data_IF_124357706903
#
_entry.id   IF_124357706903
#
_cell.length_a   1.000
_cell.length_b   1.000
_cell.length_c   1.000
_cell.angle_alpha   90.00
_cell.angle_beta   90.00
_cell.angle_gamma   90.00
#
_symmetry.space_group_name_H-M   'P 1'
#
loop_
_entity.id
_entity.type
_entity.pdbx_description
1 polymer ?
#
# COMPACT_ATOMS: atom_id res chain seq x y z
N UNK A 1 -38.18 7.35 -41.08
CA UNK A 1 -38.96 8.58 -41.04
C UNK A 1 -38.26 8.16 -38.89
N UNK A 2 -37.61 8.30 -38.75
CA UNK A 2 -37.69 9.06 -37.03
C UNK A 2 -36.30 9.01 -37.02
N UNK A 3 -36.20 10.72 -36.69
CA UNK A 3 -34.32 10.44 -36.41
C UNK A 3 -34.22 10.39 -34.90
N UNK A 4 -33.63 10.02 -34.35
CA UNK A 4 -33.05 10.26 -32.74
C UNK A 4 -32.65 12.35 -32.66
N UNK A 5 -33.16 12.46 -31.45
CA UNK A 5 -32.93 14.28 -31.37
C UNK A 5 -31.19 14.20 -31.11
N UNK A 6 -30.60 15.15 -32.21
CA UNK A 6 -29.35 15.87 -31.97
C UNK A 6 -29.14 16.68 -30.35
N UNK A 7 -29.06 16.53 -29.35
CA UNK A 7 -28.57 17.21 -28.16
C UNK A 7 -27.21 17.25 -27.99
N UNK A 8 -26.14 16.43 -28.70
CA UNK A 8 -24.81 16.24 -28.36
C UNK A 8 -23.83 17.36 -29.15
N UNK A 9 -24.64 17.54 -30.41
CA UNK A 9 -23.49 18.16 -30.79
C UNK A 9 -23.62 19.88 -30.92
N UNK A 10 -24.43 20.78 -30.37
CA UNK A 10 -24.15 22.33 -29.97
C UNK A 10 -23.93 22.52 -28.43
N UNK A 11 -23.26 22.01 -27.59
CA UNK A 11 -23.43 22.15 -25.98
C UNK A 11 -21.73 23.63 -26.43
N UNK A 12 -21.97 24.63 -25.92
CA UNK A 12 -20.84 25.61 -25.84
C UNK A 12 -19.82 24.81 -25.03
N UNK A 13 -18.75 25.36 -25.24
CA UNK A 13 -17.39 24.91 -24.52
C UNK A 13 -17.91 25.84 -22.86
N UNK A 14 -17.39 24.45 -21.66
CA UNK A 14 -17.43 25.07 -20.47
C UNK A 14 -16.57 26.19 -20.35
N UNK A 15 -16.61 27.42 -19.69
CA UNK A 15 -15.72 28.53 -19.45
C UNK A 15 -14.65 27.95 -18.49
N UNK A 16 -13.39 27.77 -19.05
CA UNK A 16 -12.33 27.36 -18.66
C UNK A 16 -12.06 28.22 -17.06
N UNK A 17 -12.90 27.66 -16.01
CA UNK A 17 -12.63 28.86 -14.94
C UNK A 17 -12.09 27.81 -14.18
N UNK A 18 -10.94 27.65 -14.29
CA UNK A 18 -9.62 27.29 -12.94
C UNK A 18 -9.73 28.59 -12.31
N UNK A 19 -11.00 28.69 -11.30
CA UNK A 19 -10.49 29.63 -10.49
C UNK A 19 -9.78 29.10 -9.48
N UNK A 20 -8.51 29.59 -9.30
CA UNK A 20 -7.82 28.98 -8.41
C UNK A 20 -8.90 30.09 -7.15
N UNK A 21 -9.71 29.52 -6.33
CA UNK A 21 -10.03 30.17 -5.03
C UNK A 21 -8.77 29.84 -4.19
N UNK A 22 -8.90 31.25 -3.47
CA UNK A 22 -7.83 31.34 -2.55
C UNK A 22 -7.71 30.30 -1.78
N UNK A 23 -6.61 29.76 -1.17
CA UNK A 23 -6.34 28.27 -0.37
C UNK A 23 -6.85 28.74 1.10
N UNK A 24 -7.27 28.10 1.67
CA UNK A 24 -7.40 28.57 2.76
C UNK A 24 -6.23 28.76 3.59
N UNK A 25 -5.72 29.28 4.35
CA UNK A 25 -4.51 29.63 5.09
C UNK A 25 -4.30 28.28 6.27
N UNK A 26 -5.37 27.32 6.53
CA UNK A 26 -4.81 26.22 6.90
C UNK A 26 -4.33 25.12 5.94
N UNK A 27 -4.95 25.42 4.93
CA UNK A 27 -4.38 24.11 4.16
C UNK A 27 -3.43 24.93 3.55
N UNK A 28 -2.69 25.95 3.33
CA UNK A 28 -1.33 26.55 2.98
C UNK A 28 -0.08 25.95 4.31
N UNK A 29 -0.42 26.16 5.75
CA UNK A 29 0.57 25.97 6.75
C UNK A 29 0.62 24.57 6.53
N UNK A 30 -0.27 23.34 6.90
CA UNK A 30 -0.09 22.03 6.62
C UNK A 30 0.94 21.54 4.94
N UNK A 31 0.82 22.36 3.83
CA UNK A 31 1.53 21.39 2.56
C UNK A 31 2.77 22.23 2.69
N UNK A 32 3.23 23.94 3.28
CA UNK A 32 4.60 23.74 3.44
C UNK A 32 5.03 22.90 4.71
N UNK A 33 4.80 22.98 5.83
CA UNK A 33 4.81 21.51 6.77
C UNK A 33 5.23 20.54 5.97
N UNK A 34 4.75 19.98 5.36
CA UNK A 34 4.68 18.75 4.68
C UNK A 34 5.89 18.84 3.31
N UNK A 35 5.77 19.97 2.84
CA UNK A 35 6.82 20.00 1.56
C UNK A 35 7.85 19.98 2.27
N UNK A 36 8.52 20.34 3.97
CA UNK A 36 9.55 20.44 4.51
C UNK A 36 9.92 19.36 4.47
N UNK A 37 9.25 18.64 4.75
CA UNK A 37 9.19 17.25 5.59
C UNK A 37 10.43 16.08 4.54
N UNK A 38 9.99 16.41 3.30
CA UNK A 38 11.25 16.05 1.98
C UNK A 38 12.19 16.24 2.39
N UNK A 39 12.68 18.06 2.79
CA UNK A 39 13.67 18.48 2.57
C UNK A 39 14.81 18.27 4.25
N UNK A 40 14.04 18.43 5.24
CA UNK A 40 14.29 18.51 6.45
C UNK A 40 13.37 18.00 7.96
N UNK A 41 13.01 17.35 7.75
CA UNK A 41 12.06 16.40 8.37
C UNK A 41 12.13 16.63 9.95
N UNK A 42 13.76 17.03 10.45
CA UNK A 42 13.54 17.60 11.62
C UNK A 42 13.05 19.03 12.82
N UNK A 43 13.40 19.92 11.45
CA UNK A 43 12.64 21.59 11.60
C UNK A 43 11.33 21.01 11.32
N UNK A 44 10.59 20.33 10.36
CA UNK A 44 9.16 20.38 10.74
C UNK A 44 8.63 19.50 11.50
N UNK A 45 9.02 18.67 11.86
CA UNK A 45 8.45 17.68 13.26
C UNK A 45 8.97 19.29 14.13
N UNK A 46 9.71 19.99 14.80
CA UNK A 46 10.15 20.83 15.70
C UNK A 46 8.79 21.75 15.48
N UNK A 47 9.05 22.29 14.35
CA UNK A 47 7.79 23.71 13.65
C UNK A 47 6.21 22.87 14.23
N UNK A 48 6.29 21.81 13.95
CA UNK A 48 4.78 21.32 14.08
C UNK A 48 4.06 20.77 15.34
N UNK A 49 5.19 20.31 16.36
CA UNK A 49 5.66 20.55 17.57
C UNK A 49 5.03 21.93 18.87
N UNK A 50 5.83 23.03 18.20
CA UNK A 50 5.33 24.51 18.56
C UNK A 50 4.09 24.63 18.05
N UNK A 51 3.24 24.36 17.20
CA UNK A 51 1.50 24.65 16.30
C UNK A 51 0.62 23.94 17.23
N UNK A 52 1.67 22.82 17.52
CA UNK A 52 0.41 21.86 18.12
C UNK A 52 -0.21 22.21 19.53
N UNK A 53 0.96 22.79 20.33
CA UNK A 53 1.22 23.56 21.90
C UNK A 53 -0.23 24.56 21.63
N UNK A 54 0.37 25.48 20.37
CA UNK A 54 -0.90 27.05 20.61
C UNK A 54 -2.02 27.17 19.63
N UNK A 55 -2.89 25.72 19.45
CA UNK A 55 -3.31 25.41 18.24
C UNK A 55 -4.81 24.18 19.39
N UNK A 56 -5.78 24.33 18.61
CA UNK A 56 -6.90 23.66 18.97
C UNK A 56 -7.68 23.21 18.58
N UNK A 57 -8.33 21.88 18.24
CA UNK A 57 -9.46 21.68 16.63
C UNK A 57 -8.84 21.55 15.67
N UNK A 58 -9.57 22.04 14.47
CA UNK A 58 -8.86 21.59 13.44
C UNK A 58 -7.80 22.22 13.13
N UNK A 59 -7.40 23.02 13.37
CA UNK A 59 -5.50 23.89 13.92
C UNK A 59 -4.97 22.45 14.03
N UNK A 60 -5.19 21.81 15.42
CA UNK A 60 -4.48 21.13 16.21
C UNK A 60 -4.37 19.15 15.35
N UNK A 61 -5.51 19.32 14.66
CA UNK A 61 -5.24 18.13 14.02
C UNK A 61 -4.20 18.19 12.84
N UNK A 62 -4.60 19.55 12.23
CA UNK A 62 -3.32 19.61 10.91
C UNK A 62 -1.90 19.66 11.62
N UNK A 63 -1.64 20.18 12.36
CA UNK A 63 -0.29 20.21 13.21
C UNK A 63 0.30 19.29 13.77
N UNK A 64 -1.01 17.83 13.92
CA UNK A 64 -0.66 16.36 14.40
C UNK A 64 -0.25 15.66 13.54
N UNK A 65 -1.19 16.04 12.31
CA UNK A 65 -0.75 15.24 11.08
C UNK A 65 0.78 15.83 10.73
N UNK A 66 1.14 16.89 10.13
CA UNK A 66 2.55 17.13 10.14
C UNK A 66 3.87 16.68 10.95
N UNK A 67 3.08 16.67 12.36
CA UNK A 67 4.14 16.18 13.25
C UNK A 67 4.14 14.76 13.11
N UNK A 68 3.02 13.87 12.64
CA UNK A 68 3.07 12.44 12.52
C UNK A 68 4.16 12.05 11.22
N UNK A 69 4.08 12.81 9.91
CA UNK A 69 4.60 12.63 9.00
C UNK A 69 5.95 12.29 9.35
N UNK A 70 6.27 13.99 9.79
CA UNK A 70 7.84 14.29 10.11
C UNK A 70 8.55 13.52 11.19
N UNK A 71 7.82 12.65 12.18
CA UNK A 71 8.09 11.85 13.18
C UNK A 71 8.58 10.36 12.45
N UNK A 72 7.72 10.12 11.24
CA UNK A 72 7.66 8.80 10.54
C UNK A 72 9.19 8.80 9.82
N UNK A 73 9.06 9.96 9.08
CA UNK A 73 10.24 9.95 8.44
C UNK A 73 12.04 10.26 9.28
N UNK A 74 11.75 10.02 10.51
CA UNK A 74 12.96 10.58 11.39
C UNK A 74 12.95 8.77 12.01
N UNK A 75 11.99 8.12 11.46
CA UNK A 75 11.87 6.84 12.39
C UNK A 75 11.88 6.69 13.65
N UNK A 76 10.80 7.82 14.21
CA UNK A 76 10.25 8.59 15.76
C UNK A 76 8.83 7.88 15.96
N UNK A 77 8.50 6.56 16.17
CA UNK A 77 7.81 5.89 15.93
C UNK A 77 6.47 5.85 17.11
N UNK A 78 6.76 6.15 18.10
CA UNK A 78 5.78 6.22 19.19
C UNK A 78 5.82 7.71 19.03
N UNK A 79 6.53 8.74 18.67
CA UNK A 79 6.09 10.26 18.37
C UNK A 79 5.05 10.43 17.25
N UNK A 80 5.56 9.51 16.27
CA UNK A 80 4.08 9.65 14.95
C UNK A 80 3.07 8.60 15.46
N UNK A 81 3.12 7.83 15.94
CA UNK A 81 2.00 6.84 16.35
C UNK A 81 1.03 8.23 17.67
N UNK A 82 1.46 8.89 18.27
CA UNK A 82 1.12 9.59 19.36
C UNK A 82 0.48 10.96 18.89
N UNK A 83 1.21 11.35 17.38
CA UNK A 83 0.51 12.52 16.81
C UNK A 83 -0.94 11.86 16.27
N UNK A 84 -0.73 10.79 15.34
CA UNK A 84 -1.99 10.26 14.76
C UNK A 84 -2.86 10.08 15.25
N UNK A 85 -2.76 9.74 16.52
CA UNK A 85 -4.08 9.21 17.51
C UNK A 85 -4.50 10.86 17.99
N UNK A 86 -4.04 11.63 18.37
CA UNK A 86 -4.24 12.96 18.80
C UNK A 86 -4.83 13.66 17.26
N UNK A 87 -4.81 13.62 16.07
CA UNK A 87 -4.88 13.56 15.04
C UNK A 87 -6.76 13.28 14.52
N UNK A 88 -6.45 12.18 14.95
CA UNK A 88 -7.93 11.43 14.96
C UNK A 88 -8.95 11.61 15.93
N UNK A 89 -8.72 11.48 17.06
CA UNK A 89 -9.57 11.75 18.13
C UNK A 89 -9.24 13.12 18.46
N UNK A 90 -9.14 14.21 18.25
CA UNK A 90 -9.65 15.54 17.84
C UNK A 90 -10.34 16.08 16.55
N UNK A 91 -10.60 15.13 15.75
CA UNK A 91 -11.23 14.77 14.25
C UNK A 91 -13.05 14.88 14.91
N UNK A 92 -13.61 15.46 14.21
CA UNK A 92 -14.90 15.37 15.19
C UNK A 92 -15.78 14.00 14.29
N UNK A 93 -16.73 13.14 15.31
CA UNK A 93 -16.72 12.01 14.92
C UNK A 93 -17.89 11.68 13.79
N UNK A 94 -18.28 12.12 13.48
CA UNK A 94 -19.13 12.62 11.76
C UNK A 94 -17.77 12.61 10.77
N UNK A 95 -16.66 12.79 11.13
CA UNK A 95 -16.04 13.01 10.12
C UNK A 95 -15.09 11.09 9.76
N UNK A 96 -15.88 10.59 10.18
CA UNK A 96 -15.19 8.92 9.97
C UNK A 96 -14.29 8.90 8.69
N UNK A 97 -14.72 9.28 7.97
CA UNK A 97 -12.90 9.29 6.79
C UNK A 97 -12.21 9.67 6.79
N UNK A 98 -11.78 10.66 7.78
CA UNK A 98 -10.25 11.46 8.51
C UNK A 98 -10.17 10.51 9.21
N UNK A 99 -11.03 9.87 10.54
CA UNK A 99 -10.31 9.67 11.60
C UNK A 99 -10.04 8.06 10.68
N UNK A 100 -10.81 7.41 10.11
CA UNK A 100 -9.94 5.88 9.36
C UNK A 100 -8.31 6.73 8.83
N UNK A 101 -8.28 7.53 8.17
CA UNK A 101 -7.29 7.80 8.12
C UNK A 101 -5.95 7.82 8.73
N UNK A 102 -5.97 8.61 9.87
CA UNK A 102 -5.57 8.76 11.28
C UNK A 102 -5.35 7.89 11.41
N UNK A 103 -6.19 7.24 11.79
CA UNK A 103 -6.00 5.51 12.42
C UNK A 103 -5.12 4.70 12.11
N UNK A 104 -5.13 4.60 10.52
CA UNK A 104 -4.44 3.61 10.05
C UNK A 104 -2.96 4.25 9.99
N UNK A 105 -2.78 5.68 9.87
CA UNK A 105 -1.67 6.23 10.13
C UNK A 105 -0.67 5.62 11.13
N UNK A 106 -1.52 6.10 12.19
CA UNK A 106 -1.03 5.45 13.70
C UNK A 106 -1.02 4.00 13.77
N UNK A 107 -1.65 3.01 13.37
CA UNK A 107 -1.71 1.89 13.08
C UNK A 107 -0.39 1.01 12.39
N UNK A 108 -0.19 2.12 11.14
CA UNK A 108 1.79 1.78 10.25
C UNK A 108 2.89 2.27 11.02
N UNK A 109 2.18 3.29 12.01
CA UNK A 109 3.19 4.13 13.02
C UNK A 109 4.04 2.97 13.89
N UNK A 110 2.98 2.18 14.81
CA UNK A 110 2.58 1.23 15.82
C UNK A 110 3.61 0.03 15.39
N UNK A 111 3.18 -0.23 14.18
CA UNK A 111 4.23 -1.92 12.72
C UNK A 111 5.37 -1.57 13.17
N UNK A 112 5.81 0.24 12.66
CA UNK A 112 7.21 0.62 12.10
C UNK A 112 7.76 0.85 13.53
N UNK A 113 7.26 1.10 14.51
CA UNK A 113 8.06 0.96 16.28
C UNK A 113 7.52 -0.58 16.53
N UNK A 114 7.78 -1.74 16.00
CA UNK A 114 7.38 -3.34 16.62
C UNK A 114 6.24 -3.58 17.32
N UNK A 115 5.29 -2.65 17.81
CA UNK A 115 3.98 -2.87 18.14
C UNK A 115 2.79 -3.30 17.56
N UNK A 116 3.18 -4.81 17.08
CA UNK A 116 2.39 -5.22 16.36
C UNK A 116 0.82 -5.25 16.92
N UNK A 117 0.94 -5.56 18.34
CA UNK A 117 -0.92 -6.02 18.94
C UNK A 117 -1.22 -4.39 19.24
N UNK A 118 -0.76 -3.58 19.49
CA UNK A 118 -1.54 -1.90 19.37
C UNK A 118 -1.59 -1.80 18.10
N UNK A 119 -0.75 -1.98 16.83
CA UNK A 119 -1.15 -1.63 15.61
C UNK A 119 -2.36 -2.46 15.28
N UNK A 120 -2.49 -3.62 15.50
CA UNK A 120 -4.27 -4.20 15.73
C UNK A 120 -5.17 -4.01 16.06
N UNK A 121 -4.69 -3.24 17.02
CA UNK A 121 -5.98 -2.55 17.97
C UNK A 121 -6.24 -1.32 17.00
N UNK A 122 -5.60 -0.32 16.51
CA UNK A 122 -5.29 0.56 15.74
C UNK A 122 -6.20 0.42 14.34
N UNK A 123 -5.53 -0.43 13.33
CA UNK A 123 -5.99 -1.18 12.30
C UNK A 123 -7.87 -1.45 12.21
N UNK A 124 -8.06 -2.24 13.51
CA UNK A 124 -9.22 -2.45 14.00
C UNK A 124 -10.40 -1.44 13.88
N UNK A 125 -9.50 -0.07 14.41
CA UNK A 125 -10.67 0.60 14.97
C UNK A 125 -10.80 1.75 13.53
N UNK A 126 -9.46 2.10 12.62
CA UNK A 126 -9.69 2.39 11.48
C UNK A 126 -10.43 1.47 10.38
N UNK A 127 -10.38 0.34 10.77
CA UNK A 127 -11.85 -0.51 9.04
C UNK A 127 -12.63 -0.12 9.92
N UNK A 128 -13.40 0.10 11.20
CA UNK A 128 -14.90 0.36 11.54
C UNK A 128 -14.75 1.48 11.31
N UNK A 129 -13.99 2.51 11.58
CA UNK A 129 -13.96 4.29 10.93
C UNK A 129 -14.52 4.37 9.09
N UNK A 130 -13.47 3.27 8.18
CA UNK A 130 -13.57 3.57 7.40
C UNK A 130 -15.21 3.05 6.52
N UNK A 131 -15.06 1.94 7.40
CA UNK A 131 -16.81 1.55 7.09
C UNK A 131 -17.66 2.43 7.35
N UNK A 132 -17.89 2.75 8.47
CA UNK A 132 -18.98 4.23 8.91
C UNK A 132 -18.72 5.45 7.53
N UNK A 133 -17.24 5.25 7.48
CA UNK A 133 -17.10 6.49 6.28
C UNK A 133 -17.95 5.84 4.66
N UNK A 134 -18.39 4.50 4.70
CA UNK A 134 -18.63 4.19 3.70
C UNK A 134 -17.80 3.56 2.58
N UNK A 135 -16.65 3.66 2.91
CA UNK A 135 -15.59 4.12 1.70
C UNK A 135 -14.34 2.55 1.94
N UNK A 136 -15.26 1.90 0.91
CA UNK A 136 -14.57 0.37 0.58
C UNK A 136 -12.98 0.85 0.25
N UNK A 137 -12.09 1.92 -0.50
CA UNK A 137 -10.99 2.00 -0.36
C UNK A 137 -10.45 2.20 0.79
N UNK A 138 -10.61 2.69 1.51
CA UNK A 138 -10.38 2.88 2.99
C UNK A 138 -10.32 1.99 3.94
N UNK A 139 -11.33 1.21 3.60
CA UNK A 139 -11.61 -0.15 4.40
C UNK A 139 -10.65 -1.34 3.85
N UNK A 140 -10.38 -1.13 2.45
CA UNK A 140 -9.64 -2.10 2.08
C UNK A 140 -7.58 -1.81 2.55
N UNK A 141 -7.25 -0.58 2.49
CA UNK A 141 -6.24 -0.17 3.26
C UNK A 141 -6.05 -0.67 4.82
N UNK A 142 -7.25 -0.19 5.24
CA UNK A 142 -6.95 -0.60 6.76
C UNK A 142 -6.91 -2.18 6.82
N UNK A 143 -7.59 -2.98 6.50
CA UNK A 143 -7.32 -4.52 6.38
C UNK A 143 -6.45 -5.36 5.71
N UNK A 144 -5.63 -4.55 5.14
CA UNK A 144 -4.57 -4.67 4.42
C UNK A 144 -3.45 -4.58 5.48
N UNK A 145 -3.24 -3.75 5.78
CA UNK A 145 -2.38 -3.29 7.16
C UNK A 145 -2.73 -3.74 8.51
N UNK A 146 -4.02 -4.28 8.88
CA UNK A 146 -4.24 -5.30 9.70
C UNK A 146 -3.91 -6.92 9.12
N UNK A 147 -4.08 -7.31 8.08
CA UNK A 147 -3.14 -8.20 8.29
C UNK A 147 -1.81 -8.61 8.11
N UNK A 148 -1.14 -7.52 7.72
CA UNK A 148 0.20 -7.33 7.97
C UNK A 148 1.05 -6.99 9.61
N UNK A 149 0.19 -6.40 10.08
CA UNK A 149 0.19 -6.58 11.83
C UNK A 149 -0.64 -8.13 12.38
N UNK A 150 -1.59 -8.61 11.88
CA UNK A 150 -1.09 -10.13 12.11
C UNK A 150 -0.02 -11.20 11.72
N UNK A 151 0.31 -10.74 10.83
CA UNK A 151 1.57 -11.72 10.27
C UNK A 151 2.44 -11.57 11.30
N UNK A 152 3.15 -10.70 11.90
CA UNK A 152 3.90 -10.34 12.77
C UNK A 152 3.50 -10.49 13.84
N UNK A 153 2.21 -11.26 14.58
CA UNK A 153 1.93 -11.58 15.43
C UNK A 153 1.56 -13.43 15.12
N UNK A 154 2.37 -13.74 14.33
CA UNK A 154 1.78 -15.39 14.06
C UNK A 154 0.72 -15.69 13.76
N UNK A 155 -0.09 -14.87 13.53
CA UNK A 155 -1.88 -15.24 13.14
C UNK A 155 -1.78 -15.33 11.68
N UNK A 156 -1.54 -16.25 10.94
CA UNK A 156 -1.75 -16.65 9.75
C UNK A 156 -3.37 -16.84 9.03
N UNK A 157 -3.62 -17.26 9.85
CA UNK A 157 -4.91 -17.52 9.12
C UNK A 157 -6.19 -16.44 9.37
N UNK A 158 -6.26 -15.55 10.28
CA UNK A 158 -6.63 -14.13 10.16
C UNK A 158 -6.08 -13.10 9.94
N UNK A 159 -4.71 -13.17 9.91
CA UNK A 159 -4.33 -11.98 8.84
C UNK A 159 -4.87 -12.79 7.21
N UNK A 160 -4.80 -13.88 6.82
CA UNK A 160 -5.28 -14.27 5.19
C UNK A 160 -6.38 -13.76 5.54
N UNK A 161 -7.52 -13.39 6.12
CA UNK A 161 -8.91 -13.72 6.51
C UNK A 161 -9.25 -11.79 6.19
N UNK A 162 -8.24 -11.19 6.66
CA UNK A 162 -8.06 -9.60 6.54
C UNK A 162 -7.28 -9.10 5.42
N UNK A 163 -6.41 -9.93 4.50
CA UNK A 163 -6.24 -9.99 2.91
C UNK A 163 -7.09 -9.63 2.03
N UNK A 164 -7.41 -11.42 2.30
CA UNK A 164 -9.34 -11.42 1.31
C UNK A 164 -9.53 -10.29 1.70
N UNK A 165 -9.99 -10.06 2.61
CA UNK A 165 -11.14 -8.62 2.41
C UNK A 165 -11.06 -7.27 1.92
N UNK A 166 -9.47 -7.51 1.88
CA UNK A 166 -8.67 -6.65 1.21
C UNK A 166 -8.76 -6.58 -0.46
N UNK A 167 -8.58 -7.79 -0.65
CA UNK A 167 -8.50 -8.20 -2.38
C UNK A 167 -9.94 -7.72 -3.03
N UNK A 168 -10.86 -8.76 -1.90
CA UNK A 168 -12.34 -8.05 -2.20
C UNK A 168 -12.95 -7.07 -2.41
N UNK A 169 -12.38 -6.17 -1.41
CA UNK A 169 -12.66 -4.41 -1.36
C UNK A 169 -12.05 -3.77 -2.48
N UNK A 170 -10.92 -4.28 -2.65
CA UNK A 170 -9.81 -3.56 -3.66
C UNK A 170 -9.18 -4.48 -4.36
N UNK A 171 -10.37 -5.07 -5.71
CA UNK A 171 -9.74 -6.30 -6.88
C UNK A 171 -8.86 -5.77 -7.66
N UNK A 172 -8.03 -4.32 -7.91
CA UNK A 172 -7.45 -3.68 -8.51
C UNK A 172 -5.92 -3.41 -7.56
N UNK A 173 -5.80 -3.71 -6.32
CA UNK A 173 -5.00 -3.87 -5.58
C UNK A 173 -3.89 -4.67 -6.32
N UNK A 174 -2.51 -4.22 -6.58
CA UNK A 174 -1.94 -5.33 -6.57
C UNK A 174 -1.02 -5.59 -5.99
N UNK A 175 -0.62 -4.55 -4.69
CA UNK A 175 -0.18 -4.81 -3.48
C UNK A 175 -0.87 -5.69 -2.51
N UNK A 176 -2.39 -5.62 -2.53
CA UNK A 176 -2.91 -6.59 -1.30
C UNK A 176 -3.13 -7.97 -2.03
N UNK A 177 -2.80 -8.30 -3.35
CA UNK A 177 -2.93 -9.30 -4.28
C UNK A 177 -1.67 -10.47 -3.66
N UNK A 178 -0.39 -9.16 -4.17
CA UNK A 178 1.20 -10.31 -3.42
C UNK A 178 1.29 -10.29 -2.08
N UNK A 179 0.47 -9.09 -1.13
CA UNK A 179 0.48 -9.58 0.16
C UNK A 179 -0.12 -10.99 0.46
N UNK A 180 -1.59 -11.33 0.08
CA UNK A 180 -2.34 -12.64 0.09
C UNK A 180 -1.20 -13.77 -0.62
N UNK A 181 -0.81 -13.79 -1.45
CA UNK A 181 0.00 -14.27 -2.67
C UNK A 181 1.45 -15.22 -1.38
N UNK A 182 2.03 -14.26 -0.82
CA UNK A 182 3.17 -14.06 0.00
C UNK A 182 2.68 -14.97 1.26
N UNK A 183 2.00 -14.53 1.92
CA UNK A 183 1.48 -14.96 3.01
C UNK A 183 0.56 -16.86 2.75
N UNK A 184 0.29 -16.82 1.48
CA UNK A 184 -0.59 -18.47 1.34
C UNK A 184 0.69 -18.91 0.86
N UNK A 185 2.15 -18.39 0.43
CA UNK A 185 3.14 -19.18 0.21
C UNK A 185 3.73 -19.69 1.45
N UNK A 186 3.37 -18.82 2.64
CA UNK A 186 4.35 -19.37 3.94
C UNK A 186 3.40 -19.57 4.63
N UNK A 187 2.04 -20.02 4.36
CA UNK A 187 1.27 -21.38 5.15
C UNK A 187 1.39 -22.36 4.12
N UNK A 188 2.57 -22.83 3.15
CA UNK A 188 2.32 -23.90 2.12
C UNK A 188 1.06 -24.01 1.80
N UNK A 189 0.63 -23.04 1.00
CA UNK A 189 -1.30 -22.99 -0.02
C UNK A 189 -0.58 -22.90 -0.99
N UNK A 190 0.23 -23.22 -1.76
CA UNK A 190 1.14 -23.25 -3.21
C UNK A 190 0.04 -22.73 -4.11
N UNK A 191 -0.77 -23.27 -4.52
CA UNK A 191 -2.04 -23.52 -5.77
C UNK A 191 -2.63 -22.09 -5.35
N UNK A 192 -3.21 -21.97 -4.48
CA UNK A 192 -3.72 -20.31 -4.01
C UNK A 192 -2.93 -19.50 -4.17
N UNK A 193 -1.41 -19.26 -3.50
CA UNK A 193 -0.34 -18.62 -3.86
C UNK A 193 -0.20 -18.00 -5.20
N UNK A 194 -0.41 -18.85 -6.03
CA UNK A 194 -0.03 -18.89 -7.45
C UNK A 194 -1.26 -18.23 -8.00
N UNK A 195 -2.86 -18.30 -7.55
CA UNK A 195 -3.35 -17.57 -8.09
C UNK A 195 -3.40 -16.31 -7.71
N UNK A 196 -3.22 -15.82 -6.59
CA UNK A 196 -3.19 -14.39 -5.75
C UNK A 196 -2.17 -13.99 -6.91
N UNK A 197 -0.89 -14.42 -6.96
CA UNK A 197 0.31 -14.02 -7.56
C UNK A 197 0.51 -13.30 -8.95
N UNK A 198 -0.34 -14.24 -9.98
CA UNK A 198 -0.94 -13.97 -10.74
C UNK A 198 -1.71 -12.53 -11.57
N UNK A 199 -2.67 -12.88 -10.23
CA UNK A 199 -3.56 -11.57 -10.34
C UNK A 199 -2.46 -10.44 -9.78
N UNK A 200 -1.65 -10.17 -9.33
CA UNK A 200 -0.82 -9.46 -9.29
C UNK A 200 0.11 -8.89 -10.31
N UNK A 201 0.87 -10.24 -10.68
CA UNK A 201 1.34 -9.37 -11.77
C UNK A 201 0.43 -9.12 -13.01
N UNK A 202 -0.56 -9.50 -13.38
CA UNK A 202 -1.70 -8.89 -14.03
C UNK A 202 -2.22 -7.09 -13.60
N UNK A 203 -1.68 -6.61 -12.72
CA UNK A 203 -1.93 -5.35 -11.86
C UNK A 203 -0.85 -4.30 -11.44
N UNK A 204 0.19 -4.90 -11.59
CA UNK A 204 1.90 -4.26 -11.16
C UNK A 204 2.18 -5.24 -11.74
N UNK A 205 2.96 -5.49 -12.95
CA UNK A 205 3.72 -6.25 -14.35
C UNK A 205 5.07 -5.71 -13.86
N UNK A 206 5.74 -4.50 -13.75
CA UNK A 206 6.55 -3.28 -12.92
C UNK A 206 7.35 -3.56 -11.74
N UNK A 207 6.54 -3.81 -11.17
CA UNK A 207 6.54 -4.21 -9.40
C UNK A 207 7.68 -5.42 -9.02
N UNK A 208 8.98 -4.98 -8.91
CA UNK A 208 9.61 -5.95 -8.46
C UNK A 208 9.87 -6.89 -7.51
N UNK A 209 9.17 -6.46 -6.43
CA UNK A 209 8.67 -7.72 -5.65
C UNK A 209 7.44 -7.94 -5.82
N UNK A 210 6.79 -8.16 -6.83
CA UNK A 210 6.22 -9.25 -7.58
C UNK A 210 6.61 -9.82 -8.31
N UNK A 211 7.57 -9.92 -9.51
CA UNK A 211 7.94 -10.63 -10.01
C UNK A 211 8.87 -11.12 -9.23
N UNK A 212 9.70 -11.17 -8.10
CA UNK A 212 10.30 -11.58 -7.29
C UNK A 212 9.81 -13.04 -6.16
N UNK A 213 8.62 -12.64 -5.93
CA UNK A 213 7.35 -13.01 -5.32
C UNK A 213 7.03 -14.42 -6.01
N UNK A 214 6.80 -13.89 -7.49
CA UNK A 214 5.91 -14.74 -8.93
C UNK A 214 6.93 -16.02 -8.96
N UNK A 215 8.44 -15.62 -8.64
CA UNK A 215 9.26 -16.84 -9.24
C UNK A 215 9.38 -17.85 -7.84
N UNK A 216 9.87 -16.90 -7.08
CA UNK A 216 9.63 -17.79 -5.71
C UNK A 216 8.61 -18.80 -5.21
N UNK A 217 7.31 -18.51 -5.75
CA UNK A 217 6.50 -19.43 -5.56
C UNK A 217 6.48 -20.45 -7.01
N UNK A 218 6.81 -19.93 -8.32
CA UNK A 218 7.15 -21.05 -9.01
C UNK A 218 8.11 -22.17 -9.04
N UNK A 219 9.57 -21.56 -8.30
CA UNK A 219 9.92 -22.66 -7.79
C UNK A 219 9.53 -23.62 -6.92
N UNK A 220 8.98 -23.46 -5.98
CA UNK A 220 8.05 -24.23 -5.14
C UNK A 220 7.13 -24.90 -5.73
N UNK A 221 6.74 -24.68 -6.73
CA UNK A 221 5.67 -25.56 -7.12
C UNK A 221 6.16 -25.95 -8.31
N UNK A 222 7.53 -26.18 -8.59
CA UNK A 222 8.61 -27.31 -9.58
C UNK A 222 8.39 -26.25 -11.24
N UNK A 223 8.05 -25.11 -11.41
CA UNK A 223 7.63 -24.43 -12.43
C UNK A 223 9.33 -23.77 -12.59
N UNK A 224 10.70 -24.26 -12.68
CA UNK A 224 11.42 -23.91 -12.50
C UNK A 224 11.78 -22.60 -13.53
N UNK A 225 11.48 -22.87 -14.94
CA UNK A 225 11.66 -21.77 -16.37
C UNK A 225 11.04 -20.75 -16.13
N UNK A 226 9.78 -21.07 -15.36
CA UNK A 226 8.79 -19.84 -15.30
C UNK A 226 9.55 -18.66 -14.13
N UNK A 227 9.58 -19.45 -13.23
CA UNK A 227 10.83 -18.84 -12.00
C UNK A 227 12.02 -18.17 -13.00
N UNK A 228 12.55 -18.47 -13.76
CA UNK A 228 13.55 -18.04 -14.35
C UNK A 228 13.19 -16.73 -15.17
N UNK A 229 11.88 -16.99 -15.63
CA UNK A 229 11.48 -16.01 -16.71
C UNK A 229 11.24 -14.82 -15.85
N UNK A 230 10.43 -15.14 -14.45
CA UNK A 230 9.86 -14.30 -13.37
C UNK A 230 10.63 -12.96 -13.40
N UNK A 231 11.78 -13.81 -12.71
CA UNK A 231 13.56 -13.19 -12.07
C UNK A 231 14.12 -12.34 -13.15
N UNK A 232 14.36 -12.92 -14.56
CA UNK A 232 14.58 -12.47 -15.39
C UNK A 232 14.06 -10.88 -16.15
N UNK A 233 12.40 -11.12 -15.75
CA UNK A 233 12.38 -9.66 -15.99
C UNK A 233 12.08 -8.50 -14.89
N UNK A 234 12.42 -8.92 -13.78
CA UNK A 234 13.25 -7.75 -12.42
C UNK A 234 14.06 -7.48 -13.17
N UNK A 235 14.77 -7.77 -13.28
CA UNK A 235 16.44 -7.60 -13.74
C UNK A 235 16.58 -6.45 -15.24
N UNK A 236 14.92 -6.63 -15.90
CA UNK A 236 15.51 -6.43 -17.26
C UNK A 236 14.23 -4.83 -17.08
N UNK A 237 13.43 -4.81 -16.29
CA UNK A 237 12.97 -3.74 -15.89
C UNK A 237 13.21 -2.76 -15.21
N UNK A 238 14.16 -3.64 -14.16
CA UNK A 238 14.60 -2.49 -12.61
C UNK A 238 16.14 -3.11 -12.60
N UNK A 239 16.88 -2.77 -13.70
CA UNK A 239 18.34 -3.42 -13.64
C UNK A 239 19.39 -3.33 -12.17
N UNK A 240 19.56 -1.90 -12.24
CA UNK A 240 20.04 -1.17 -10.52
C UNK A 240 19.23 -1.36 -9.42
N UNK A 241 17.81 -2.00 -9.26
CA UNK A 241 17.14 -2.10 -8.05
C UNK A 241 17.57 -3.12 -7.04
N UNK A 242 17.32 -3.30 -5.85
CA UNK A 242 17.46 -3.82 -4.98
C UNK A 242 16.44 -5.60 -5.48
N UNK A 243 15.40 -5.57 -6.11
CA UNK A 243 15.04 -6.42 -6.58
C UNK A 243 15.38 -7.01 -7.48
N UNK A 244 16.41 -6.41 -8.33
CA UNK A 244 17.32 -7.32 -9.50
C UNK A 244 18.08 -7.59 -9.07
N UNK A 245 18.73 -7.14 -7.74
CA UNK A 245 20.19 -7.65 -7.34
C UNK A 245 19.35 -8.96 -6.59
N UNK A 246 18.68 -9.04 -6.16
CA UNK A 246 18.24 -10.32 -5.34
C UNK A 246 17.40 -11.59 -6.09
N UNK A 247 16.86 -10.73 -7.63
CA UNK A 247 17.03 -11.78 -9.19
C UNK A 247 17.63 -12.46 -9.35
N UNK A 248 18.88 -11.59 -9.35
CA UNK A 248 20.69 -12.36 -10.21
C UNK A 248 20.43 -13.48 -8.92
N UNK A 249 20.71 -13.56 -6.87
CA UNK A 249 20.94 -14.23 -6.83
C UNK A 249 20.09 -15.56 -6.85
N UNK A 250 18.93 -15.00 -6.96
CA UNK A 250 17.91 -16.48 -6.56
C UNK A 250 18.61 -17.45 -8.11
N UNK A 251 18.51 -16.49 -9.53
CA UNK A 251 19.09 -17.08 -10.51
C UNK A 251 20.03 -18.06 -10.19
N UNK A 252 21.19 -17.52 -10.13
CA UNK A 252 22.47 -18.16 -9.46
C UNK A 252 22.26 -19.36 -9.17
N UNK A 253 21.71 -19.22 -7.70
CA UNK A 253 20.99 -20.45 -7.03
C UNK A 253 20.80 -21.83 -7.81
N UNK A 254 20.16 -21.57 -8.92
CA UNK A 254 19.51 -22.76 -9.80
C UNK A 254 20.06 -23.68 -10.36
N UNK A 255 20.21 -24.47 -11.05
CA UNK A 255 21.42 -25.56 -11.82
C UNK A 255 21.31 -24.60 -13.35
N UNK A 256 22.25 -24.77 -14.45
CA UNK A 256 22.21 -24.64 -15.73
C UNK A 256 20.98 -25.16 -16.13
N UNK A 257 20.03 -24.22 -16.99
CA UNK A 257 19.10 -24.54 -17.53
C UNK A 257 19.41 -25.37 -18.92
N UNK A 258 18.87 -26.99 -18.39
CA UNK A 258 18.90 -28.20 -19.23
C UNK A 258 18.42 -27.94 -20.03
N UNK A 259 19.28 -27.29 -21.51
CA UNK A 259 18.51 -27.16 -23.02
C UNK A 259 18.83 -29.15 -23.02
N UNK A 260 17.24 -30.00 -22.64
CA UNK A 260 16.96 -31.05 -23.75
C UNK A 260 16.88 -30.87 -25.18
N UNK A 261 17.79 -30.41 -25.40
CA UNK A 261 18.03 -30.04 -26.98
C UNK A 261 18.25 -31.74 -27.48
N UNK A 262 17.40 -32.50 -27.98
CA UNK A 262 17.22 -34.01 -28.31
C UNK A 262 16.14 -34.65 -28.37
N UNK A 263 15.86 -35.38 -29.53
CA UNK A 263 15.85 -35.54 -30.41
C UNK A 263 14.15 -36.50 -31.46
N UNK A 264 13.54 -35.52 -31.76
CA UNK A 264 12.43 -36.73 -32.65
C UNK A 264 13.16 -37.06 -33.67
N UNK A 265 13.74 -37.87 -33.63
CA UNK A 265 14.34 -38.78 -34.90
C UNK A 265 12.73 -39.14 -35.97
N UNK A 266 13.08 -38.91 -37.19
CA UNK A 266 11.70 -39.07 -38.13
C UNK A 266 11.93 -40.43 -37.79
N UNK A 267 10.32 -40.91 -37.79
CA UNK A 267 10.58 -42.42 -38.29
C UNK A 267 10.81 -42.85 -40.17
N UNK A 268 11.55 -44.44 -40.02
CA UNK A 268 11.93 -44.43 -40.81
C UNK A 268 11.21 -45.46 -41.62
#
# INVERSE_FOLDING_TARGET
>A
MAGEPDELVNRPPRPDASVEAPLDPVSEWLRGCLEQVVDDPARAHSQAQIRRSETFGEQRVIANHCLGVAATELGLWEDARAAFLAARDETPAEEARTRARFGAMAGNAALGGGDAAGALALLTTAEADARAAASASLEAVAAMDRGRALVALERAEEALAALRRATALAPDSGEAWLLEATLLRRMDRLEEAQAAIERAVALAPMEGAVGLEAGVIAVLSGREKAARESWQSVIEVQPDSLAAQTAREYLAQLPPEVDNGAQEEPPQ
#
